data_IF_712080148189
#
_entry.id   IF_712080148189
#
_cell.length_a   1.000
_cell.length_b   1.000
_cell.length_c   1.000
_cell.angle_alpha   90.00
_cell.angle_beta   90.00
_cell.angle_gamma   90.00
#
_symmetry.space_group_name_H-M   'P 1'
#
loop_
_entity.id
_entity.type
_entity.pdbx_description
1 polymer ?
#
# COMPACT_ATOMS: atom_id res chain seq x y z
N UNK A 1 7.55 -7.20 -0.98
CA UNK A 1 9.23 -7.09 -1.97
C UNK A 1 9.40 -5.73 -1.55
N UNK A 2 10.89 -4.50 -1.65
CA UNK A 2 11.10 -3.92 -1.37
C UNK A 2 12.63 -3.40 -2.41
N UNK A 3 12.77 -2.26 -3.29
CA UNK A 3 13.97 -2.02 -4.10
C UNK A 3 13.70 -2.88 -5.42
N UNK A 4 12.73 -3.50 -5.79
CA UNK A 4 12.27 -3.82 -7.14
C UNK A 4 12.31 -2.74 -7.93
N UNK A 5 13.17 -2.41 -8.22
CA UNK A 5 13.23 -1.14 -9.56
C UNK A 5 14.84 -1.58 -9.64
N UNK A 6 15.38 -0.12 -11.02
CA UNK A 6 16.40 -0.15 -11.34
C UNK A 6 17.28 0.90 -10.58
N UNK A 7 18.70 1.38 -10.43
CA UNK A 7 18.84 2.38 -9.84
C UNK A 7 18.56 3.72 -10.15
N UNK A 8 18.96 5.07 -9.76
CA UNK A 8 17.88 6.00 -9.62
C UNK A 8 19.07 6.83 -11.02
N UNK A 9 19.87 6.46 -11.12
CA UNK A 9 21.26 7.08 -11.75
C UNK A 9 21.27 6.76 -13.74
N UNK A 10 21.00 7.73 -13.79
CA UNK A 10 21.62 7.12 -15.32
C UNK A 10 22.74 7.13 -15.31
N UNK A 11 22.99 5.70 -16.36
CA UNK A 11 24.13 5.20 -16.61
C UNK A 11 24.04 3.59 -16.34
N UNK A 12 23.15 3.16 -15.73
CA UNK A 12 23.10 1.30 -15.46
C UNK A 12 23.24 0.76 -16.87
N UNK A 13 24.84 0.03 -16.92
CA UNK A 13 25.17 -0.60 -17.97
C UNK A 13 24.57 -1.72 -18.57
N UNK A 14 23.63 -1.64 -19.13
CA UNK A 14 22.33 -2.30 -19.57
C UNK A 14 22.76 -2.02 -21.07
N UNK A 15 23.30 -1.25 -21.64
CA UNK A 15 22.68 -1.08 -23.09
C UNK A 15 23.69 -1.53 -23.79
N UNK A 16 24.53 -2.73 -23.66
CA UNK A 16 25.35 -4.12 -24.46
C UNK A 16 24.03 -5.29 -24.71
N UNK A 17 23.29 -5.55 -23.11
CA UNK A 17 22.66 -6.63 -22.95
C UNK A 17 21.11 -5.76 -24.03
N UNK A 18 20.38 -4.48 -23.71
CA UNK A 18 19.74 -4.33 -24.42
C UNK A 18 19.54 -4.44 -25.81
N UNK A 19 20.57 -3.96 -26.16
CA UNK A 19 21.16 -4.31 -27.75
C UNK A 19 21.26 -6.07 -28.73
N UNK A 20 21.37 -6.68 -27.79
CA UNK A 20 21.60 -8.31 -27.56
C UNK A 20 20.01 -8.91 -27.67
N UNK A 21 19.10 -8.55 -26.47
CA UNK A 21 17.77 -9.24 -26.00
C UNK A 21 16.92 -8.54 -26.03
N UNK A 22 16.66 -7.06 -26.03
CA UNK A 22 16.03 -6.31 -26.56
C UNK A 22 15.01 -6.01 -28.02
N UNK A 23 13.79 -5.78 -27.78
CA UNK A 23 13.13 -5.84 -29.25
C UNK A 23 13.79 -4.64 -29.92
N UNK A 24 12.96 -4.88 -30.73
CA UNK A 24 13.52 -3.27 -32.21
C UNK A 24 12.64 -2.49 -31.61
N UNK A 25 11.52 -2.79 -31.56
CA UNK A 25 10.06 -2.46 -31.65
C UNK A 25 9.68 -1.48 -29.89
N UNK A 26 11.18 -2.01 -28.89
CA UNK A 26 10.72 -1.42 -27.36
C UNK A 26 12.24 -0.27 -27.27
N UNK A 27 11.66 0.93 -26.73
CA UNK A 27 12.63 1.61 -26.33
C UNK A 27 13.35 1.11 -24.99
N UNK A 28 14.64 1.58 -24.84
CA UNK A 28 15.41 1.02 -23.24
C UNK A 28 14.74 1.29 -22.63
N UNK A 29 14.02 2.26 -21.83
CA UNK A 29 13.20 2.43 -20.93
C UNK A 29 11.54 1.50 -20.64
N UNK A 30 11.70 0.80 -21.89
CA UNK A 30 10.24 -0.11 -22.03
C UNK A 30 11.02 -1.20 -21.28
N UNK A 31 11.90 -1.61 -21.97
CA UNK A 31 12.52 -3.27 -22.06
C UNK A 31 13.03 -3.42 -20.48
N UNK A 32 13.51 -2.05 -20.33
CA UNK A 32 14.02 -1.92 -18.28
C UNK A 32 12.59 -2.30 -17.47
N UNK A 33 11.63 -1.70 -17.80
CA UNK A 33 9.98 -1.67 -17.06
C UNK A 33 9.72 -3.30 -17.53
N UNK A 34 10.54 -3.71 -18.47
CA UNK A 34 9.42 -5.19 -18.76
C UNK A 34 10.84 -6.24 -18.19
N UNK A 35 11.48 -6.28 -17.76
CA UNK A 35 12.29 -6.83 -17.29
C UNK A 35 12.25 -7.01 -15.67
N UNK A 36 11.50 -5.84 -14.64
CA UNK A 36 10.81 -6.09 -13.44
C UNK A 36 9.96 -6.41 -13.74
N UNK A 37 8.74 -6.02 -14.57
CA UNK A 37 7.20 -6.70 -14.59
C UNK A 37 7.90 -8.48 -14.87
N UNK A 38 8.64 -9.20 -15.51
CA UNK A 38 9.05 -10.62 -15.69
C UNK A 38 9.55 -11.14 -13.83
N UNK A 39 10.34 -10.16 -13.58
CA UNK A 39 10.09 -10.77 -12.22
C UNK A 39 9.38 -10.59 -11.40
N UNK A 40 8.52 -9.78 -11.01
CA UNK A 40 7.54 -9.14 -10.55
C UNK A 40 6.19 -10.63 -10.76
N UNK A 41 6.30 -10.86 -11.90
CA UNK A 41 5.44 -11.79 -12.82
C UNK A 41 5.47 -13.14 -11.73
N UNK A 42 7.15 -13.34 -12.07
CA UNK A 42 7.19 -14.87 -11.54
C UNK A 42 7.22 -14.80 -10.43
N UNK A 43 7.79 -14.42 -8.96
CA UNK A 43 7.31 -14.19 -7.87
C UNK A 43 5.86 -14.60 -7.92
N UNK A 44 4.83 -13.56 -7.89
CA UNK A 44 4.00 -13.91 -7.76
C UNK A 44 3.26 -15.13 -8.45
N UNK A 45 3.10 -15.40 -9.37
CA UNK A 45 3.04 -17.17 -9.65
C UNK A 45 3.24 -17.91 -9.08
N UNK A 46 4.64 -17.97 -8.81
CA UNK A 46 5.26 -18.84 -7.71
C UNK A 46 4.92 -18.86 -6.30
N UNK A 47 4.33 -17.62 -5.96
CA UNK A 47 3.96 -17.65 -4.44
C UNK A 47 1.99 -18.42 -4.56
N UNK A 48 1.72 -17.94 -5.39
CA UNK A 48 0.47 -18.24 -5.32
C UNK A 48 0.20 -19.69 -6.30
N UNK A 49 1.36 -20.41 -6.45
CA UNK A 49 0.71 -21.35 -6.88
C UNK A 49 1.49 -22.67 -5.84
N UNK A 50 2.20 -21.78 -4.69
CA UNK A 50 2.76 -22.51 -3.35
C UNK A 50 1.26 -22.17 -2.34
N UNK A 51 1.03 -21.44 -2.27
CA UNK A 51 -0.32 -21.04 -1.31
C UNK A 51 -0.89 -19.82 -1.87
N UNK A 52 -2.18 -20.07 -2.57
CA UNK A 52 -2.94 -18.75 -2.73
C UNK A 52 -3.48 -17.54 -1.56
N UNK A 53 -3.22 -18.33 -0.30
CA UNK A 53 -3.70 -16.72 0.48
C UNK A 53 -2.38 -15.97 0.72
N UNK A 54 -0.88 -16.44 0.87
CA UNK A 54 -0.14 -15.41 0.74
C UNK A 54 -0.54 -14.26 0.15
N UNK A 55 -0.36 -13.06 0.98
CA UNK A 55 -0.18 -11.34 -0.08
C UNK A 55 0.96 -11.19 -0.72
N UNK A 56 0.85 -10.90 -1.93
CA UNK A 56 2.19 -10.32 -1.96
C UNK A 56 2.25 -8.85 -2.41
N UNK A 57 2.87 -8.05 -1.75
CA UNK A 57 3.09 -6.77 -2.39
C UNK A 57 4.75 -5.83 -2.44
N UNK A 58 4.52 -4.94 -2.95
CA UNK A 58 5.51 -4.08 -3.00
C UNK A 58 5.88 -2.92 -2.10
N UNK A 59 7.07 -2.56 -1.57
CA UNK A 59 7.16 -0.81 -1.47
C UNK A 59 7.89 -0.09 -3.03
N UNK A 60 7.01 0.64 -2.91
CA UNK A 60 7.26 1.07 -4.12
C UNK A 60 7.24 2.97 -4.29
N UNK A 61 8.16 3.70 -5.11
CA UNK A 61 8.40 4.94 -5.07
C UNK A 61 7.15 5.98 -4.46
N UNK A 62 6.92 6.42 -3.98
CA UNK A 62 5.55 6.74 -3.57
C UNK A 62 4.88 8.27 -4.63
N UNK A 63 6.11 8.42 -5.29
CA UNK A 63 5.75 9.41 -6.46
C UNK A 63 5.14 7.75 -7.88
N UNK A 64 4.11 7.85 -8.64
CA UNK A 64 4.35 6.65 -9.73
C UNK A 64 4.67 7.32 -10.57
N UNK A 65 3.83 8.82 -11.10
CA UNK A 65 3.94 9.16 -12.30
C UNK A 65 4.48 10.65 -12.17
N UNK A 66 4.86 11.63 -12.97
CA UNK A 66 4.88 13.10 -12.99
C UNK A 66 3.09 13.37 -13.05
N UNK A 67 3.12 14.61 -12.05
CA UNK A 67 1.04 14.94 -12.22
C UNK A 67 1.45 16.57 -13.11
N UNK A 68 0.78 16.91 -14.27
CA UNK A 68 0.47 17.84 -15.02
C UNK A 68 0.37 18.93 -14.52
N UNK A 69 -0.72 18.74 -13.50
CA UNK A 69 -1.17 19.93 -12.98
C UNK A 69 -0.36 20.20 -11.46
N UNK A 70 0.91 18.89 -10.97
CA UNK A 70 1.47 19.26 -9.53
C UNK A 70 2.93 19.16 -10.10
N UNK A 71 3.50 20.03 -9.69
CA UNK A 71 5.08 20.53 -10.08
C UNK A 71 5.35 19.90 -8.41
N UNK A 72 6.47 18.89 -8.82
CA UNK A 72 7.44 18.62 -7.63
C UNK A 72 8.11 17.61 -7.92
N UNK A 73 9.43 18.05 -7.14
CA UNK A 73 10.97 17.16 -7.34
C UNK A 73 11.02 15.94 -6.64
N UNK A 74 12.19 15.30 -6.80
CA UNK A 74 12.14 13.78 -6.82
C UNK A 74 12.00 13.16 -7.66
N UNK A 75 12.00 11.69 -7.58
CA UNK A 75 12.45 10.39 -8.01
C UNK A 75 10.43 10.12 -9.02
N UNK A 76 9.82 9.67 -9.94
CA UNK A 76 8.97 8.69 -9.67
C UNK A 76 9.16 7.21 -10.27
N UNK A 77 8.52 6.81 -9.98
CA UNK A 77 8.28 5.10 -10.08
C UNK A 77 8.93 5.04 -11.68
N UNK A 78 8.07 5.17 -12.18
CA UNK A 78 8.34 5.28 -14.15
C UNK A 78 9.40 5.30 -14.27
N UNK A 79 9.82 7.18 -14.26
CA UNK A 79 10.90 7.46 -15.35
C UNK A 79 12.54 7.43 -14.58
N UNK A 80 12.18 7.63 -13.07
CA UNK A 80 13.28 7.12 -13.02
C UNK A 80 14.44 6.28 -12.38
N UNK A 81 13.77 4.88 -11.82
CA UNK A 81 13.78 3.39 -11.96
C UNK A 81 12.75 2.52 -12.29
N UNK A 82 12.38 2.95 -13.50
CA UNK A 82 11.31 1.84 -14.22
C UNK A 82 10.54 1.20 -13.66
N UNK A 83 10.22 1.70 -12.67
CA UNK A 83 9.26 0.45 -11.91
C UNK A 83 7.71 1.05 -11.82
N UNK A 84 6.77 -0.16 -12.38
CA UNK A 84 5.52 0.25 -13.21
C UNK A 84 4.39 -0.47 -12.22
N UNK A 85 4.38 -0.68 -10.75
CA UNK A 85 3.20 -0.95 -10.27
C UNK A 85 1.96 -0.70 -10.44
N UNK A 86 1.42 0.40 -11.29
CA UNK A 86 0.26 0.26 -11.74
C UNK A 86 0.08 -0.79 -12.83
N UNK A 87 1.01 -1.53 -13.63
CA UNK A 87 0.89 -2.48 -14.43
C UNK A 87 0.85 -3.86 -13.62
N UNK A 88 1.20 -3.94 -12.75
CA UNK A 88 1.86 -5.50 -11.94
C UNK A 88 -0.10 -4.96 -11.54
N UNK A 89 -0.67 -4.21 -10.48
CA UNK A 89 -2.54 -4.15 -10.60
C UNK A 89 -2.81 -4.59 -11.65
N UNK A 90 -2.95 -3.94 -12.51
CA UNK A 90 -3.56 -4.40 -13.80
C UNK A 90 -3.51 -5.56 -14.10
N UNK A 91 -2.36 -6.36 -13.75
CA UNK A 91 -2.39 -7.67 -14.54
C UNK A 91 -2.70 -8.70 -13.42
N UNK A 92 -3.05 -8.05 -12.05
CA UNK A 92 -3.20 -8.91 -10.79
C UNK A 92 -1.99 -9.63 -10.63
N UNK A 93 -0.86 -8.70 -10.43
CA UNK A 93 0.45 -9.46 -10.04
C UNK A 93 0.81 -8.97 -8.55
N UNK A 94 -0.20 -8.44 -7.94
CA UNK A 94 0.39 -7.87 -6.67
C UNK A 94 -1.37 -7.89 -5.78
N UNK A 95 -1.39 -8.16 -4.71
CA UNK A 95 -2.48 -7.87 -3.56
C UNK A 95 -2.84 -6.53 -3.44
N UNK A 96 -1.66 -6.00 -3.24
CA UNK A 96 -1.74 -4.44 -2.76
C UNK A 96 -0.48 -4.02 -3.04
N UNK A 97 -0.38 -2.47 -3.09
CA UNK A 97 1.20 -1.97 -2.89
C UNK A 97 1.13 -0.68 -2.05
N UNK A 98 2.59 -0.31 -2.06
CA UNK A 98 2.81 0.38 -0.36
C UNK A 98 3.80 1.62 -0.83
N UNK A 99 3.22 2.61 -1.54
CA UNK A 99 3.86 3.70 -1.90
C UNK A 99 4.40 4.15 -0.73
N UNK A 100 5.93 4.56 -0.92
CA UNK A 100 6.86 5.33 -0.25
C UNK A 100 6.21 6.76 0.08
N UNK A 101 5.41 7.27 0.68
CA UNK A 101 5.14 8.65 1.13
C UNK A 101 5.40 9.30 2.02
N UNK A 102 6.68 9.48 2.23
CA UNK A 102 7.72 10.12 2.88
C UNK A 102 7.05 11.93 2.66
N UNK A 103 6.29 12.23 2.75
CA UNK A 103 6.09 13.41 1.73
C UNK A 103 5.50 14.69 2.84
N UNK A 104 5.84 15.76 2.91
CA UNK A 104 4.87 17.02 3.64
C UNK A 104 3.68 16.73 2.99
N UNK A 105 2.16 17.33 3.35
CA UNK A 105 0.98 17.35 3.11
C UNK A 105 1.05 17.74 1.62
N UNK A 106 1.62 18.83 1.75
CA UNK A 106 1.79 19.59 -0.03
C UNK A 106 1.83 18.28 -0.29
N UNK A 107 3.08 17.50 -1.01
CA UNK A 107 3.01 16.58 -1.53
C UNK A 107 2.28 15.34 -1.56
N UNK A 108 2.30 14.95 -0.02
CA UNK A 108 1.04 14.05 -0.05
C UNK A 108 0.02 13.94 -1.03
N UNK A 109 -1.15 14.45 -0.53
CA UNK A 109 -2.22 14.09 -1.00
C UNK A 109 -3.02 14.15 -2.34
N UNK A 110 -1.85 15.19 -3.41
CA UNK A 110 -1.97 14.61 -4.88
C UNK A 110 -1.77 13.56 -5.03
N UNK A 111 -0.38 12.82 -4.66
CA UNK A 111 -0.06 11.84 -5.12
C UNK A 111 -0.77 10.62 -4.73
N UNK A 112 -1.63 10.75 -3.13
CA UNK A 112 -2.32 9.38 -2.83
C UNK A 112 -3.68 9.54 -3.56
N UNK A 113 -4.10 10.56 -4.00
CA UNK A 113 -5.28 10.63 -4.95
C UNK A 113 -4.56 10.06 -6.25
N UNK A 114 -3.65 10.04 -6.74
CA UNK A 114 -2.94 9.61 -7.71
C UNK A 114 -3.22 8.07 -7.70
N UNK A 115 -2.13 7.50 -6.62
CA UNK A 115 -2.34 5.92 -6.25
C UNK A 115 -3.61 5.57 -6.53
N UNK A 116 -4.67 6.36 -5.71
CA UNK A 116 -5.96 5.85 -5.55
C UNK A 116 -7.01 5.25 -7.37
N UNK A 117 -6.42 6.18 -8.20
CA UNK A 117 -6.84 6.29 -9.40
C UNK A 117 -6.49 5.45 -10.21
N UNK A 118 -5.49 4.97 -10.01
CA UNK A 118 -4.84 3.86 -10.41
C UNK A 118 -4.39 2.30 -9.81
N UNK A 119 -5.54 1.87 -9.05
CA UNK A 119 -5.38 1.27 -8.14
C UNK A 119 -5.69 -0.26 -8.86
N UNK A 120 -6.62 0.40 -10.09
CA UNK A 120 -7.09 -0.99 -10.55
C UNK A 120 -8.00 -1.89 -9.52
N UNK A 121 -8.72 -1.33 -8.67
CA UNK A 121 -9.59 -2.15 -7.42
C UNK A 121 -8.99 -3.03 -6.42
N UNK A 122 -6.94 -2.72 -6.60
CA UNK A 122 -6.68 -3.20 -5.61
C UNK A 122 -6.20 -2.01 -4.32
N UNK A 123 -6.11 -2.38 -2.68
CA UNK A 123 -5.48 -1.56 -1.81
C UNK A 123 -4.84 -1.31 -1.97
N UNK A 124 -4.46 0.49 -2.01
CA UNK A 124 -3.18 1.19 -1.74
C UNK A 124 -2.87 1.39 -0.30
N UNK A 125 -1.97 0.73 0.41
CA UNK A 125 -1.65 1.21 1.68
C UNK A 125 -0.69 2.23 1.47
N UNK A 126 -0.86 3.28 2.26
CA UNK A 126 0.10 4.20 2.08
C UNK A 126 1.20 4.29 3.66
N UNK A 127 2.18 4.28 3.01
CA UNK A 127 3.73 4.30 3.53
C UNK A 127 4.13 5.76 4.00
N UNK A 128 3.84 5.91 5.23
CA UNK A 128 4.21 7.08 6.13
C UNK A 128 5.60 6.85 6.32
N UNK A 129 6.03 8.26 6.47
CA UNK A 129 7.63 8.66 7.44
C UNK A 129 7.44 8.85 8.87
N UNK A 130 7.14 8.18 9.79
CA UNK A 130 7.40 8.25 11.49
C UNK A 130 8.67 8.68 11.61
N UNK A 131 9.71 8.42 10.82
CA UNK A 131 11.10 9.01 10.61
C UNK A 131 11.20 10.33 10.81
N UNK A 132 10.01 10.95 10.05
CA UNK A 132 10.25 12.60 9.91
C UNK A 132 10.20 13.29 11.23
N UNK A 133 9.32 12.43 12.48
CA UNK A 133 8.86 13.25 13.49
C UNK A 133 10.46 13.20 14.10
N UNK A 134 11.62 12.86 13.92
CA UNK A 134 12.85 12.98 14.60
C UNK A 134 13.53 14.45 14.16
N UNK A 135 13.49 14.97 15.09
CA UNK A 135 14.52 16.49 15.16
C UNK A 135 15.73 16.29 13.77
N UNK A 136 16.13 15.37 13.58
CA UNK A 136 17.52 15.35 12.17
C UNK A 136 16.80 15.40 10.68
N UNK A 137 15.54 14.49 11.08
CA UNK A 137 15.00 13.82 9.61
C UNK A 137 13.67 14.47 9.40
N UNK A 138 13.50 15.79 9.64
CA UNK A 138 13.02 16.83 9.45
C UNK A 138 12.00 17.33 10.15
N UNK A 139 11.98 17.08 11.63
CA UNK A 139 11.15 17.87 13.03
C UNK A 139 9.56 18.04 12.75
N UNK A 140 8.62 16.98 11.87
CA UNK A 140 7.37 17.36 11.56
C UNK A 140 6.50 16.96 13.14
N UNK A 141 5.66 17.72 12.84
CA UNK A 141 4.65 17.90 13.86
C UNK A 141 3.97 16.46 13.72
N UNK A 142 3.71 16.16 14.86
CA UNK A 142 2.91 15.15 15.30
C UNK A 142 1.10 15.03 14.29
N UNK A 143 0.76 16.54 14.74
CA UNK A 143 -0.89 16.82 14.35
C UNK A 143 -0.37 16.55 12.24
N UNK A 144 0.41 17.02 11.78
CA UNK A 144 0.68 16.90 10.54
C UNK A 144 0.70 15.51 9.78
N UNK A 145 1.17 14.59 10.96
CA UNK A 145 1.71 13.33 10.52
C UNK A 145 0.55 12.21 10.78
N UNK A 146 -0.41 12.79 11.78
CA UNK A 146 -1.28 11.82 12.42
C UNK A 146 -2.93 12.28 11.05
N UNK A 147 -2.97 13.56 10.73
CA UNK A 147 -3.83 14.23 9.68
C UNK A 147 -3.53 13.32 7.93
N UNK A 148 -2.19 12.36 8.12
CA UNK A 148 -1.96 11.69 6.72
C UNK A 148 -2.87 10.68 7.22
N UNK A 149 -2.58 10.21 8.21
CA UNK A 149 -3.35 8.73 8.72
C UNK A 149 -4.85 9.24 8.42
N UNK A 150 -5.64 9.92 9.42
CA UNK A 150 -7.15 10.14 8.81
C UNK A 150 -7.49 10.15 7.56
N UNK A 151 -6.74 11.47 7.03
CA UNK A 151 -7.28 11.62 5.24
C UNK A 151 -6.79 10.47 4.47
N UNK A 152 -5.71 9.92 4.73
CA UNK A 152 -5.33 8.39 3.77
C UNK A 152 -6.76 8.06 3.85
N UNK A 153 -7.30 7.65 4.82
CA UNK A 153 -8.76 7.05 4.91
C UNK A 153 -9.62 7.57 4.15
N UNK A 154 -9.95 8.87 4.44
CA UNK A 154 -10.78 9.75 3.64
C UNK A 154 -10.82 10.06 2.31
N UNK A 155 -9.10 9.61 1.86
CA UNK A 155 -9.06 9.69 0.08
C UNK A 155 -9.20 8.48 -0.31
N UNK A 156 -9.72 7.02 0.01
CA UNK A 156 -9.38 5.55 -0.04
C UNK A 156 -8.44 5.06 0.13
N UNK A 157 -7.19 5.41 0.92
CA UNK A 157 -6.32 4.38 0.56
C UNK A 157 -6.59 2.83 1.70
N UNK A 158 -7.24 1.84 1.88
CA UNK A 158 -6.60 0.50 2.23
C UNK A 158 -5.88 0.43 3.28
N UNK A 159 -5.33 1.46 3.89
CA UNK A 159 -4.55 1.55 5.34
C UNK A 159 -3.23 1.82 5.10
N UNK A 160 -2.45 2.01 6.24
CA UNK A 160 -1.07 2.85 5.90
C UNK A 160 -0.06 1.65 6.85
N UNK A 161 1.36 1.92 6.69
CA UNK A 161 2.49 1.79 6.82
C UNK A 161 3.23 2.41 7.66
N UNK A 162 4.14 2.18 8.54
CA UNK A 162 5.31 3.38 8.78
C UNK A 162 6.20 3.05 8.93
N UNK A 163 7.08 4.32 8.12
CA UNK A 163 8.45 3.87 8.65
C UNK A 163 9.31 5.16 9.47
N UNK A 164 9.56 4.16 10.39
CA UNK A 164 10.33 3.07 10.42
C UNK A 164 9.98 2.56 12.26
N UNK A 165 9.46 1.49 11.91
CA UNK A 165 9.03 0.53 13.72
C UNK A 165 10.31 1.48 14.63
N UNK A 166 10.95 1.38 14.76
CA UNK A 166 12.36 1.89 15.81
C UNK A 166 11.65 3.42 16.69
N UNK A 167 10.86 4.20 15.45
CA UNK A 167 10.37 5.57 15.95
C UNK A 167 9.19 5.24 16.83
N UNK A 168 8.42 4.36 16.04
CA UNK A 168 7.01 3.60 17.05
C UNK A 168 7.62 3.05 18.40
N UNK A 169 8.50 2.57 18.64
CA UNK A 169 8.89 2.06 19.73
C UNK A 169 9.42 3.07 20.69
N UNK A 170 10.30 3.45 20.28
CA UNK A 170 10.51 4.71 20.90
C UNK A 170 9.46 6.12 21.10
N UNK A 171 8.35 5.88 20.30
CA UNK A 171 7.37 6.56 21.24
C UNK A 171 7.21 8.41 20.63
N UNK A 172 8.48 8.29 19.33
CA UNK A 172 8.50 9.78 19.06
C UNK A 172 7.52 10.50 18.83
N UNK A 173 7.69 12.05 18.97
CA UNK A 173 6.42 12.65 19.77
C UNK A 173 5.16 12.20 19.99
N UNK A 174 5.22 10.72 21.14
CA UNK A 174 3.77 10.04 21.21
C UNK A 174 3.10 9.64 19.75
N UNK A 175 3.75 9.19 18.42
CA UNK A 175 3.12 9.12 17.43
C UNK A 175 2.68 7.60 18.01
N UNK A 176 3.12 6.65 18.26
CA UNK A 176 2.77 5.33 19.03
C UNK A 176 1.37 5.76 19.58
N UNK A 177 1.39 6.04 20.69
CA UNK A 177 0.14 6.51 21.98
C UNK A 177 -0.90 6.81 20.39
N UNK A 178 -0.37 8.27 19.79
CA UNK A 178 -1.55 8.75 18.75
C UNK A 178 -1.79 8.14 17.75
N UNK A 179 -0.96 6.72 16.81
CA UNK A 179 -1.41 5.56 16.46
C UNK A 179 -2.05 4.62 16.85
N UNK A 180 -2.36 3.98 18.36
CA UNK A 180 -3.55 3.13 18.95
C UNK A 180 -4.48 3.83 19.20
N UNK A 181 -4.63 5.33 19.47
CA UNK A 181 -5.71 5.76 19.66
C UNK A 181 -6.53 6.13 18.17
N UNK A 182 -5.87 6.19 17.18
CA UNK A 182 -6.47 6.16 15.71
C UNK A 182 -7.28 4.56 15.27
N UNK A 183 -6.54 3.56 16.08
CA UNK A 183 -6.76 2.56 15.58
C UNK A 183 -7.65 1.74 16.61
N UNK A 184 -8.30 2.67 17.72
CA UNK A 184 -8.86 1.70 19.10
C UNK A 184 -9.54 0.63 18.47
N UNK A 185 -10.45 0.88 18.04
CA UNK A 185 -11.71 -0.26 17.12
C UNK A 185 -11.08 -0.49 16.06
N UNK A 186 -11.08 -2.24 16.11
CA UNK A 186 -10.86 -3.09 14.92
C UNK A 186 -11.73 -2.75 13.32
N UNK A 187 -11.08 -3.47 12.47
CA UNK A 187 -11.71 -2.76 11.59
C UNK A 187 -11.24 -4.42 10.56
N UNK A 188 -12.43 -4.10 9.61
CA UNK A 188 -12.51 -5.36 8.48
C UNK A 188 -11.32 -5.27 7.36
N UNK A 189 -10.47 -6.00 6.77
CA UNK A 189 -9.67 -6.39 5.65
C UNK A 189 -10.10 -5.26 4.29
N UNK A 190 -9.52 -4.39 3.81
CA UNK A 190 -10.00 -3.91 2.59
C UNK A 190 -10.52 -5.34 1.62
N UNK A 191 -11.58 -5.07 0.54
CA UNK A 191 -12.19 -6.37 -0.22
C UNK A 191 -11.33 -6.27 -1.18
N UNK A 192 -10.92 -7.75 -1.74
CA UNK A 192 -9.32 -8.33 -2.69
C UNK A 192 -10.79 -8.30 -3.59
N UNK A 193 -11.50 -7.85 -4.65
CA UNK A 193 -12.53 -7.71 -5.15
C UNK A 193 -12.10 -8.67 -6.65
N UNK A 194 -10.95 -7.89 -6.87
CA UNK A 194 -10.20 -8.89 -7.97
C UNK A 194 -9.89 -10.40 -7.98
N UNK A 195 -9.84 -10.66 -6.64
CA UNK A 195 -9.84 -12.43 -6.32
C UNK A 195 -10.77 -13.23 -6.83
N UNK A 196 -12.31 -12.54 -7.54
CA UNK A 196 -12.88 -13.20 -7.60
C UNK A 196 -14.00 -14.14 -6.80
N UNK A 197 -13.46 -13.66 -4.82
CA UNK A 197 -14.57 -14.59 -4.46
C UNK A 197 -15.58 -13.88 -3.90
N UNK A 198 -17.00 -14.72 -3.84
CA UNK A 198 -18.40 -13.93 -3.12
C UNK A 198 -17.60 -14.01 -2.22
N UNK A 199 -18.00 -12.76 -1.28
CA UNK A 199 -18.35 -12.16 0.05
C UNK A 199 -19.25 -13.32 0.95
N UNK A 200 -18.52 -13.41 2.05
CA UNK A 200 -20.04 -14.08 2.97
C UNK A 200 -21.11 -13.65 2.54
N UNK A 201 -21.95 -14.70 3.43
CA UNK A 201 -23.25 -14.15 3.79
C UNK A 201 -23.02 -13.81 4.93
N UNK A 202 -24.11 -12.46 5.21
CA UNK A 202 -24.22 -11.86 6.36
C UNK A 202 -24.62 -12.91 7.26
N UNK A 203 -24.47 -12.90 8.82
CA UNK A 203 -24.71 -14.18 9.94
C UNK A 203 -26.19 -13.73 10.24
N UNK A 204 -26.76 -14.95 9.63
CA UNK A 204 -28.27 -14.95 10.20
C UNK A 204 -28.54 -14.95 12.37
N UNK A 205 -29.63 -14.84 12.40
CA UNK A 205 -30.11 -15.33 13.84
C UNK A 205 -29.14 -14.06 15.24
N UNK A 206 -28.83 -12.78 14.46
CA UNK A 206 -28.17 -12.11 15.54
C UNK A 206 -29.34 -12.04 17.11
N UNK A 207 -28.82 -12.18 17.99
CA UNK A 207 -29.51 -12.91 19.13
C UNK A 207 -29.07 -11.62 20.34
N UNK A 208 -29.34 -10.83 21.49
CA UNK A 208 -28.74 -10.23 22.03
C UNK A 208 -29.31 -10.81 23.35
N UNK A 209 -28.59 -11.03 24.31
CA UNK A 209 -29.33 -11.39 25.78
C UNK A 209 -28.06 -10.39 26.68
N UNK A 210 -29.31 -9.27 27.51
CA UNK A 210 -28.86 -8.41 28.42
C UNK A 210 -28.54 -9.36 30.43
N UNK A 211 -27.30 -9.05 30.51
CA UNK A 211 -27.44 -9.28 32.01
C UNK A 211 -26.78 -8.01 32.89
N UNK A 212 -27.00 -8.39 33.89
CA UNK A 212 -26.76 -6.97 35.06
C UNK A 212 -25.28 -6.07 34.69
N UNK A 213 -24.50 -7.25 34.44
CA UNK A 213 -23.10 -6.42 34.04
C UNK A 213 -22.68 -5.93 32.74
N UNK A 214 -23.15 -7.15 31.58
CA UNK A 214 -22.63 -7.36 30.27
C UNK A 214 -23.95 -7.49 29.63
N UNK A 215 -23.38 -7.29 28.02
CA UNK A 215 -24.75 -7.98 26.93
C UNK A 215 -23.95 -9.25 26.54
N UNK A 216 -24.47 -9.97 26.37
CA UNK A 216 -23.76 -11.36 25.05
C UNK A 216 -24.73 -10.86 23.89
N UNK A 217 -23.97 -10.97 22.43
CA UNK A 217 -24.52 -11.21 21.19
C UNK A 217 -23.95 -13.23 21.34
N UNK A 218 -25.03 -13.26 20.01
CA UNK A 218 -25.02 -15.03 19.63
C UNK A 218 -25.35 -14.42 17.95
N UNK A 219 -24.78 -15.11 17.21
CA UNK A 219 -25.16 -15.46 15.53
C UNK A 219 -24.47 -17.11 15.30
N UNK A 220 -25.15 -17.25 14.40
CA UNK A 220 -25.01 -18.19 13.41
C UNK A 220 -23.34 -18.56 12.93
N UNK A 221 -22.93 -19.22 12.74
CA UNK A 221 -21.49 -19.32 12.36
C UNK A 221 -21.56 -19.12 10.64
N UNK A 222 -21.19 -18.26 9.67
CA UNK A 222 -21.08 -18.32 8.37
C UNK A 222 -19.93 -19.33 8.12
N UNK A 223 -19.55 -20.30 7.06
CA UNK A 223 -18.83 -20.61 6.44
C UNK A 223 -17.95 -19.98 6.02
N UNK A 224 -16.92 -20.38 6.07
CA UNK A 224 -15.08 -19.62 5.22
C UNK A 224 -15.19 -18.29 5.68
N UNK A 225 -15.51 -17.43 7.23
CA UNK A 225 -15.31 -16.73 7.82
C UNK A 225 -14.16 -16.79 8.89
N UNK A 226 -13.28 -15.79 8.64
CA UNK A 226 -12.05 -16.15 9.83
C UNK A 226 -12.77 -15.34 11.18
N UNK A 227 -13.26 -13.86 11.04
CA UNK A 227 -13.43 -12.78 11.78
C UNK A 227 -14.93 -12.49 11.69
N UNK A 228 -15.16 -11.86 12.67
CA UNK A 228 -16.46 -10.88 12.76
C UNK A 228 -16.13 -9.81 13.46
N UNK A 229 -17.02 -8.37 13.11
CA UNK A 229 -16.04 -7.16 13.45
C UNK A 229 -17.32 -6.66 13.72
N UNK A 230 -17.52 -6.09 15.21
CA UNK A 230 -19.00 -5.85 15.48
C UNK A 230 -18.89 -4.25 15.45
N UNK A 231 -19.93 -3.41 14.61
CA UNK A 231 -20.13 -2.28 15.02
C UNK A 231 -20.93 -1.80 15.82
N UNK A 232 -20.73 -0.82 16.69
CA UNK A 232 -21.87 -0.12 17.40
C UNK A 232 -21.91 1.41 17.03
N UNK A 233 -23.38 1.47 17.00
CA UNK A 233 -24.16 3.30 16.68
C UNK A 233 -24.29 3.87 17.85
#
# INVERSE_FOLDING_TARGET
LDYIRYPDKAGFPDRKTYLKYGSSDKTLNQWRRENINKIVYTVYDSIKKIDPAVKLSSAVIGKYNTLPVFSSLGWSGIESVHQDPVEWLKQNKHDFIVPMMYFSERSFYPFLIDWVKHCAGHPIVSGLGAYRLCVNDGDWRLQDFMRQVYDGRRYGAGGQTYYRLENLINNEKFVYTAILQAYRYPALYPPMNYMGKTLPCAPDSLCVEYKTLSTFLYWDSVTNVREYVLYGS
#
